data_IF_917711786492
#
_entry.id   IF_917711786492
#
_cell.length_a   1.000
_cell.length_b   1.000
_cell.length_c   1.000
_cell.angle_alpha   90.00
_cell.angle_beta   90.00
_cell.angle_gamma   90.00
#
_symmetry.space_group_name_H-M   'P 1'
#
loop_
_entity.id
_entity.type
_entity.pdbx_description
1 polymer ?
#
# COMPACT_ATOMS: atom_id res chain seq x y z
N UNK A 1 9.26 14.99 -38.33
CA UNK A 1 8.93 15.88 -39.23
C UNK A 1 8.26 16.03 -40.09
N UNK A 2 7.72 17.08 -40.10
CA UNK A 2 6.22 17.27 -41.65
C UNK A 2 7.57 17.45 -42.22
N UNK A 3 6.91 16.77 -43.67
CA UNK A 3 7.59 16.65 -45.13
C UNK A 3 6.74 18.13 -45.33
N UNK A 4 6.83 18.82 -45.35
CA UNK A 4 6.51 20.41 -45.99
C UNK A 4 6.75 20.72 -47.05
N UNK A 5 7.51 20.41 -47.88
CA UNK A 5 7.92 20.10 -49.27
C UNK A 5 6.98 19.28 -49.73
N UNK A 6 6.87 18.05 -49.30
CA UNK A 6 5.45 17.42 -50.17
C UNK A 6 4.42 18.43 -49.88
N UNK A 7 4.09 19.08 -49.07
CA UNK A 7 2.86 19.87 -48.55
C UNK A 7 2.41 20.73 -50.06
N UNK A 8 4.13 21.63 -49.74
CA UNK A 8 4.05 22.73 -50.99
C UNK A 8 3.96 22.34 -52.20
N UNK A 9 3.69 21.06 -52.57
CA UNK A 9 4.47 20.31 -53.94
C UNK A 9 3.18 20.57 -53.97
N UNK A 10 2.26 19.34 -53.47
CA UNK A 10 0.47 19.51 -53.51
C UNK A 10 -0.01 20.80 -53.63
N UNK A 11 0.10 21.69 -53.61
CA UNK A 11 -0.77 23.30 -53.47
C UNK A 11 0.02 23.90 -54.70
N UNK A 12 0.64 23.50 -54.85
CA UNK A 12 1.13 24.16 -56.33
C UNK A 12 0.79 23.29 -57.75
N UNK A 13 0.34 22.05 -57.36
CA UNK A 13 -0.18 20.83 -58.10
C UNK A 13 -2.05 21.18 -57.97
N UNK A 14 -2.21 22.03 -56.77
CA UNK A 14 -3.65 22.14 -56.78
C UNK A 14 -4.04 23.56 -57.43
N UNK A 15 -2.95 24.49 -57.73
CA UNK A 15 -3.09 25.79 -58.59
C UNK A 15 -2.08 27.27 -57.66
N UNK A 16 -1.40 27.05 -56.28
CA UNK A 16 -1.14 28.01 -55.61
C UNK A 16 0.23 28.34 -56.47
N UNK A 17 0.64 29.52 -56.04
CA UNK A 17 1.69 29.93 -56.66
C UNK A 17 2.97 29.88 -55.75
N UNK A 18 4.25 29.25 -56.54
CA UNK A 18 5.18 28.77 -55.74
C UNK A 18 5.33 29.05 -54.30
N UNK A 19 5.72 30.68 -54.19
CA UNK A 19 5.97 31.24 -53.09
C UNK A 19 4.81 31.45 -51.74
N UNK A 20 3.28 31.47 -52.52
CA UNK A 20 2.20 30.86 -51.65
C UNK A 20 2.42 29.68 -50.84
N UNK A 21 2.24 28.72 -51.70
CA UNK A 21 2.42 27.40 -51.33
C UNK A 21 3.41 26.69 -50.35
N UNK A 22 4.85 27.26 -50.68
CA UNK A 22 5.91 27.55 -49.46
C UNK A 22 5.69 28.38 -48.06
N UNK A 23 4.91 29.29 -48.52
CA UNK A 23 4.85 30.05 -46.80
C UNK A 23 3.94 29.85 -46.16
N UNK A 24 2.07 29.04 -47.09
CA UNK A 24 1.71 28.11 -46.34
C UNK A 24 2.21 26.99 -45.54
N UNK A 25 2.87 25.92 -46.50
CA UNK A 25 3.18 24.87 -45.82
C UNK A 25 3.99 24.89 -44.83
N UNK A 26 5.37 26.15 -44.47
CA UNK A 26 5.85 26.91 -43.74
C UNK A 26 5.21 26.83 -42.41
N UNK A 27 4.07 28.05 -42.13
CA UNK A 27 3.21 27.98 -41.59
C UNK A 27 2.21 26.89 -40.66
N UNK A 28 1.77 25.85 -41.46
CA UNK A 28 1.59 24.65 -41.60
C UNK A 28 2.22 23.61 -40.32
N UNK A 29 3.68 23.56 -40.88
CA UNK A 29 4.63 23.19 -40.28
C UNK A 29 4.98 23.34 -39.18
N UNK A 30 5.61 24.86 -38.72
CA UNK A 30 5.37 25.82 -37.53
C UNK A 30 4.11 25.07 -36.52
N UNK A 31 2.98 25.25 -36.79
CA UNK A 31 1.43 25.26 -36.12
C UNK A 31 1.42 23.77 -35.84
N UNK A 32 1.59 22.74 -36.20
CA UNK A 32 1.81 21.45 -36.36
C UNK A 32 2.79 20.53 -35.30
N UNK A 33 4.25 21.46 -35.28
CA UNK A 33 5.07 21.19 -34.69
C UNK A 33 5.23 21.79 -33.32
N UNK A 34 4.03 22.68 -33.16
CA UNK A 34 4.22 23.06 -31.83
C UNK A 34 3.02 22.81 -30.66
N UNK A 35 1.84 21.99 -31.87
CA UNK A 35 0.39 22.17 -31.27
C UNK A 35 0.08 20.61 -31.14
N UNK A 36 0.65 19.80 -31.70
CA UNK A 36 0.56 18.10 -32.32
C UNK A 36 1.41 17.33 -31.47
N UNK A 37 0.50 16.77 -30.51
CA UNK A 37 1.40 15.08 -29.58
C UNK A 37 1.82 14.21 -31.00
N UNK A 38 3.23 13.96 -30.80
CA UNK A 38 3.76 12.98 -31.72
C UNK A 38 3.42 11.38 -30.69
N UNK A 39 3.17 10.41 -31.72
CA UNK A 39 3.71 9.13 -30.79
C UNK A 39 4.53 8.83 -30.03
N UNK A 40 6.18 9.17 -30.26
CA UNK A 40 6.81 9.39 -29.21
C UNK A 40 6.35 10.48 -28.25
N UNK A 41 5.63 11.36 -27.74
CA UNK A 41 5.59 11.97 -26.51
C UNK A 41 4.36 10.94 -25.58
N UNK A 42 3.23 10.41 -26.34
CA UNK A 42 2.81 9.81 -26.05
C UNK A 42 3.15 8.41 -25.69
N UNK A 43 4.13 7.56 -26.62
CA UNK A 43 4.62 6.37 -25.77
C UNK A 43 5.56 6.51 -24.39
N UNK A 44 6.15 7.89 -24.40
CA UNK A 44 7.01 8.43 -23.21
C UNK A 44 6.58 9.00 -22.11
N UNK A 45 4.68 9.52 -22.44
CA UNK A 45 3.82 9.55 -21.26
C UNK A 45 3.29 8.35 -20.69
N UNK A 46 3.45 7.26 -21.54
CA UNK A 46 3.01 5.95 -21.09
C UNK A 46 3.56 5.13 -20.14
N UNK A 47 5.04 5.48 -20.82
CA UNK A 47 5.98 4.64 -20.14
C UNK A 47 6.67 5.65 -18.96
N UNK A 48 6.02 6.54 -18.67
CA UNK A 48 6.74 7.52 -17.66
C UNK A 48 5.72 6.92 -16.61
N UNK A 49 4.06 6.94 -17.04
CA UNK A 49 2.85 6.44 -15.94
C UNK A 49 3.07 5.20 -15.63
N UNK A 50 3.37 4.20 -16.50
CA UNK A 50 3.87 2.92 -16.19
C UNK A 50 4.74 2.20 -15.10
N UNK A 51 5.95 3.72 -15.36
CA UNK A 51 6.81 3.51 -13.93
C UNK A 51 6.46 4.28 -12.51
N UNK A 52 5.43 5.18 -12.44
CA UNK A 52 4.64 5.82 -11.57
C UNK A 52 3.66 4.40 -10.94
N UNK A 53 3.07 4.08 -11.55
CA UNK A 53 2.33 3.17 -11.38
C UNK A 53 2.97 1.84 -10.73
N UNK A 54 4.11 1.00 -11.20
CA UNK A 54 4.70 0.23 -10.67
C UNK A 54 5.49 0.54 -9.39
N UNK A 55 6.00 1.96 -9.22
CA UNK A 55 6.38 2.43 -8.10
C UNK A 55 5.05 2.58 -6.65
N UNK A 56 3.91 3.05 -7.03
CA UNK A 56 3.05 2.95 -6.20
C UNK A 56 2.79 1.64 -6.16
N UNK A 57 2.66 0.42 -6.45
CA UNK A 57 2.28 -0.89 -6.64
C UNK A 57 3.14 -1.16 -5.37
N UNK A 58 4.57 -1.25 -5.58
CA UNK A 58 5.31 -2.15 -4.69
C UNK A 58 5.64 -1.05 -3.08
N UNK A 59 5.31 0.12 -3.13
CA UNK A 59 5.65 0.80 -1.76
C UNK A 59 3.94 0.52 -1.39
N UNK A 60 2.51 -0.31 -1.99
CA UNK A 60 1.57 -0.40 -1.27
C UNK A 60 2.05 -1.90 -0.36
N UNK A 61 2.46 -2.35 -1.35
CA UNK A 61 2.99 -3.77 -1.22
C UNK A 61 3.84 -4.12 -0.34
N UNK A 62 4.70 -3.50 -0.02
CA UNK A 62 5.74 -2.74 0.98
C UNK A 62 5.02 -2.75 2.74
N UNK A 63 4.14 -1.80 2.43
CA UNK A 63 3.22 -1.39 3.59
C UNK A 63 2.37 -2.44 4.17
N UNK A 64 1.42 -3.36 2.88
CA UNK A 64 0.35 -4.27 3.04
C UNK A 64 1.72 -5.32 4.06
N UNK A 65 2.83 -6.00 3.68
CA UNK A 65 3.70 -7.18 4.27
C UNK A 65 3.75 -6.16 5.46
N UNK A 66 4.24 -4.54 6.27
CA UNK A 66 4.02 -4.68 7.06
C UNK A 66 3.42 -4.32 8.07
N UNK A 67 2.31 -4.29 7.72
CA UNK A 67 1.22 -3.96 8.42
C UNK A 67 0.69 -6.07 8.98
N UNK A 68 1.08 -7.06 7.80
CA UNK A 68 0.68 -8.09 8.39
C UNK A 68 1.86 -8.35 9.46
N UNK A 69 3.42 -8.22 9.16
CA UNK A 69 4.34 -8.02 10.76
C UNK A 69 4.05 -7.76 11.67
N UNK A 70 2.84 -6.48 11.61
CA UNK A 70 2.58 -6.04 13.16
C UNK A 70 1.76 -6.49 13.83
N UNK A 71 0.29 -6.99 12.44
CA UNK A 71 -0.83 -8.29 12.79
C UNK A 71 -0.06 -9.52 13.74
N UNK A 72 0.68 -10.09 12.92
CA UNK A 72 1.26 -11.10 13.96
C UNK A 72 1.73 -10.81 15.20
N UNK A 73 2.95 -9.78 15.20
CA UNK A 73 3.05 -9.60 16.22
C UNK A 73 2.77 -8.84 17.64
N UNK A 74 0.95 -8.37 17.01
CA UNK A 74 -0.04 -8.13 18.30
C UNK A 74 -0.62 -9.86 18.66
N UNK A 75 -1.08 -10.23 18.34
CA UNK A 75 -1.09 -11.32 17.94
C UNK A 75 -0.49 -12.55 19.06
N UNK A 76 0.35 -12.63 18.77
CA UNK A 76 1.52 -13.32 19.76
C UNK A 76 1.63 -12.38 21.16
N UNK A 77 1.54 -11.40 20.99
CA UNK A 77 1.57 -10.43 22.80
C UNK A 77 -0.28 -10.56 23.01
N UNK A 78 -1.30 -10.90 22.15
CA UNK A 78 -2.08 -11.02 22.70
C UNK A 78 -2.28 -12.93 23.10
N UNK A 79 -2.09 -13.26 22.65
CA UNK A 79 -1.67 -14.73 23.67
C UNK A 79 -0.97 -14.67 24.89
N UNK A 80 0.48 -14.48 24.57
CA UNK A 80 1.18 -14.45 25.55
C UNK A 80 0.67 -13.31 26.82
N UNK A 81 -0.38 -12.59 26.33
CA UNK A 81 -0.80 -11.79 27.40
C UNK A 81 -2.20 -12.65 28.63
N UNK A 82 -2.72 -13.48 27.38
CA UNK A 82 -3.96 -14.16 27.70
C UNK A 82 -3.28 -15.55 28.84
N UNK A 83 -2.17 -16.30 28.41
CA UNK A 83 -1.59 -17.31 28.79
C UNK A 83 -1.16 -16.71 30.22
N UNK A 84 -0.31 -15.68 30.36
CA UNK A 84 -0.20 -14.64 31.53
C UNK A 84 -1.75 -14.51 33.03
N UNK A 85 -2.23 -14.26 32.06
CA UNK A 85 -3.84 -14.11 32.77
C UNK A 85 -4.38 -15.66 33.23
N UNK A 86 -4.18 -16.23 32.36
CA UNK A 86 -4.60 -17.66 33.14
C UNK A 86 -3.41 -18.27 34.21
N UNK A 87 -2.34 -18.57 33.76
CA UNK A 87 -1.47 -18.92 35.06
C UNK A 87 -1.72 -18.36 36.10
N UNK A 88 -1.82 -16.71 36.04
CA UNK A 88 -2.10 -15.73 37.22
C UNK A 88 -3.10 -16.40 38.02
N UNK A 89 -4.24 -16.64 37.12
CA UNK A 89 -5.96 -17.04 37.61
C UNK A 89 -5.68 -18.22 38.43
N UNK A 90 -5.10 -19.47 37.85
CA UNK A 90 -4.82 -20.44 38.31
C UNK A 90 -3.75 -20.74 39.49
N UNK A 91 -2.80 -19.79 39.91
CA UNK A 91 -2.00 -19.73 40.87
C UNK A 91 -2.77 -19.08 42.32
N UNK A 92 -4.06 -17.88 41.96
CA UNK A 92 -4.60 -17.26 42.51
C UNK A 92 -5.56 -18.36 43.71
N UNK A 93 -6.46 -19.03 42.37
CA UNK A 93 -7.65 -20.20 42.98
C UNK A 93 -6.70 -21.27 43.55
N UNK A 94 -5.46 -21.59 43.03
CA UNK A 94 -4.99 -22.92 43.92
C UNK A 94 -4.14 -22.25 45.58
N UNK A 95 -3.89 -21.08 45.55
CA UNK A 95 -3.60 -20.50 46.68
C UNK A 95 -4.64 -20.25 47.88
N UNK A 96 -5.83 -19.62 47.34
CA UNK A 96 -7.26 -20.08 48.08
C UNK A 96 -7.48 -21.27 48.56
N UNK A 97 -7.64 -22.00 47.72
CA UNK A 97 -8.01 -23.41 48.14
C UNK A 97 -7.06 -23.67 49.07
N UNK A 98 -5.75 -23.98 49.23
CA UNK A 98 -4.73 -24.69 49.99
C UNK A 98 -5.07 -24.17 51.46
N UNK A 99 -5.37 -22.39 51.74
CA UNK A 99 -5.27 -21.56 52.22
C UNK A 99 -6.67 -22.17 53.39
N UNK A 100 -7.92 -22.10 52.40
CA UNK A 100 -9.12 -22.59 52.98
C UNK A 100 -8.87 -23.69 53.52
N UNK A 101 -8.34 -24.83 52.69
CA UNK A 101 -8.17 -26.21 53.63
C UNK A 101 -7.33 -26.40 54.86
N UNK A 102 -6.22 -25.45 55.03
CA UNK A 102 -5.32 -25.22 56.11
C UNK A 102 -6.79 -24.46 57.34
N UNK A 103 -7.45 -23.62 56.70
CA UNK A 103 -8.11 -22.88 58.00
C UNK A 103 -8.78 -24.11 58.60
N UNK A 104 -9.55 -24.49 57.72
CA UNK A 104 -10.73 -26.07 58.07
C UNK A 104 -10.30 -26.81 58.92
N UNK A 105 -8.76 -27.19 58.31
CA UNK A 105 -8.01 -28.10 59.11
C UNK A 105 -8.27 -27.55 60.66
N UNK A 106 -7.64 -26.61 60.82
CA UNK A 106 -7.34 -25.89 62.24
C UNK A 106 -7.95 -25.86 62.77
N UNK A 107 -9.55 -25.26 62.31
CA UNK A 107 -10.41 -25.56 63.13
C UNK A 107 -11.38 -26.59 63.87
N UNK A 108 -11.38 -27.65 62.73
CA UNK A 108 -11.65 -28.78 63.37
C UNK A 108 -10.98 -29.79 64.49
N UNK A 109 -9.41 -29.14 64.21
CA UNK A 109 -8.71 -29.83 65.26
C UNK A 109 -8.83 -28.76 66.40
N UNK A 110 -9.39 -27.27 66.49
CA UNK A 110 -9.35 -26.95 68.03
C UNK A 110 -10.85 -27.29 68.09
N UNK A 111 -12.24 -28.02 67.76
CA UNK A 111 -13.22 -28.08 67.93
C UNK A 111 -12.78 -29.45 68.96
N UNK A 112 -12.60 -30.28 68.77
CA UNK A 112 -11.80 -31.55 68.48
C UNK A 112 -11.22 -31.94 70.04
N UNK A 113 -10.50 -30.73 70.23
CA UNK A 113 -9.72 -30.60 71.73
C UNK A 113 -10.38 -30.20 72.51
N UNK A 114 -11.62 -29.22 72.11
CA UNK A 114 -12.59 -28.39 73.02
C UNK A 114 -13.71 -29.75 73.43
N UNK A 115 -14.13 -30.71 72.84
CA UNK A 115 -15.05 -31.46 73.36
C UNK A 115 -14.83 -33.16 73.85
N UNK A 116 -13.48 -33.00 74.64
CA UNK A 116 -13.22 -33.63 75.62
C UNK A 116 -13.11 -33.68 76.88
#
# INVERSE_FOLDING_TARGET
MIDTLAIAKRLQKAGDTAEHAEAVAEVFGMVLQENVVTKTDLRDACEKLDKQIDTVAARLDGKIVGLDGRILGLEQRGEALAARYESRLSRAVLTLFVGLTGVISLATSLLMTHVK
#
